data_IF_185790604877
#
_entry.id   IF_185790604877
#
_cell.length_a   1.000
_cell.length_b   1.000
_cell.length_c   1.000
_cell.angle_alpha   90.00
_cell.angle_beta   90.00
_cell.angle_gamma   90.00
#
_symmetry.space_group_name_H-M   'P 1'
#
loop_
_entity.id
_entity.type
_entity.pdbx_description
1 polymer ?
#
# COMPACT_ATOMS: atom_id res chain seq x y z
N UNK A 1 -6.80 7.82 17.91
CA UNK A 1 -6.99 7.01 17.04
C UNK A 1 -8.22 7.63 16.21
N UNK A 2 -8.45 8.90 16.67
CA UNK A 2 -9.64 9.07 16.05
C UNK A 2 -10.14 10.14 14.38
N UNK A 3 -8.87 10.80 14.68
CA UNK A 3 -8.83 11.97 13.83
C UNK A 3 -8.94 11.39 12.23
N UNK A 4 -7.89 11.02 11.85
CA UNK A 4 -7.88 9.85 10.63
C UNK A 4 -9.90 9.62 10.17
N UNK A 5 -10.46 8.57 10.69
CA UNK A 5 -11.86 8.79 10.56
C UNK A 5 -12.34 10.14 10.30
N UNK A 6 -12.79 10.75 11.21
CA UNK A 6 -13.44 11.80 11.45
C UNK A 6 -13.19 12.93 10.03
N UNK A 7 -11.86 12.71 9.68
CA UNK A 7 -11.70 13.43 7.99
C UNK A 7 -12.20 13.25 7.33
N UNK A 8 -12.25 11.38 7.01
CA UNK A 8 -12.40 10.66 6.35
C UNK A 8 -14.23 10.56 5.89
N UNK A 9 -14.49 10.47 7.06
CA UNK A 9 -16.60 11.13 7.21
C UNK A 9 -16.80 12.20 6.73
N UNK A 10 -15.69 13.27 7.16
CA UNK A 10 -15.76 14.52 6.35
C UNK A 10 -15.56 14.61 4.90
N UNK A 11 -14.49 14.17 4.68
CA UNK A 11 -14.59 14.18 3.29
C UNK A 11 -15.51 13.43 2.33
N UNK A 12 -16.09 12.36 2.60
CA UNK A 12 -17.24 11.75 2.23
C UNK A 12 -18.56 12.50 2.27
N UNK A 13 -18.97 13.47 2.90
CA UNK A 13 -20.14 14.34 3.09
C UNK A 13 -20.67 14.58 1.84
N UNK A 14 -19.47 15.54 1.20
CA UNK A 14 -19.91 15.80 -0.27
C UNK A 14 -20.90 14.85 -0.91
N UNK A 15 -19.83 13.71 -0.94
CA UNK A 15 -21.33 12.63 -1.65
C UNK A 15 -22.13 12.12 -1.23
N UNK A 16 -22.68 12.36 0.10
CA UNK A 16 -23.71 11.80 0.40
C UNK A 16 -25.03 12.52 0.30
N UNK A 17 -24.49 14.07 0.04
CA UNK A 17 -24.97 15.23 -0.25
C UNK A 17 -26.07 15.32 -1.67
N UNK A 18 -24.48 14.86 -2.57
CA UNK A 18 -24.85 15.17 -4.08
C UNK A 18 -25.15 14.04 -4.66
N UNK A 19 -25.13 12.93 -3.99
CA UNK A 19 -26.04 11.43 -4.68
C UNK A 19 -27.26 11.24 -4.42
N UNK A 20 -27.94 11.78 -3.00
CA UNK A 20 -28.94 11.20 -2.71
C UNK A 20 -28.78 10.00 -2.52
N UNK A 21 -29.72 9.59 -1.78
CA UNK A 21 -29.76 7.97 -1.13
C UNK A 21 -30.56 7.04 -2.53
N UNK A 22 -30.47 8.28 -3.47
CA UNK A 22 -31.17 7.48 -4.76
C UNK A 22 -29.47 7.19 -6.00
N UNK A 23 -29.52 5.80 -6.19
CA UNK A 23 -28.48 5.81 -7.26
C UNK A 23 -28.31 5.97 -8.71
N UNK A 24 -28.85 7.05 -9.04
CA UNK A 24 -29.33 7.66 -10.07
C UNK A 24 -27.88 8.41 -10.67
N UNK A 25 -27.09 8.42 -11.51
CA UNK A 25 -26.21 9.18 -12.23
C UNK A 25 -26.54 10.59 -12.77
N UNK A 26 -27.39 10.97 -12.58
CA UNK A 26 -28.32 12.36 -13.29
C UNK A 26 -28.40 13.57 -12.40
N UNK A 27 -26.98 13.76 -11.00
CA UNK A 27 -26.94 14.96 -10.41
C UNK A 27 -25.30 14.94 -10.25
N UNK A 28 -24.78 14.51 -11.98
CA UNK A 28 -23.52 14.95 -11.88
C UNK A 28 -23.42 16.24 -12.06
N UNK A 29 -22.94 17.04 -10.12
CA UNK A 29 -22.60 18.09 -9.83
C UNK A 29 -21.12 18.42 -10.52
N UNK A 30 -21.51 19.45 -11.39
CA UNK A 30 -20.08 19.75 -12.02
C UNK A 30 -18.80 20.05 -11.09
N UNK A 31 -19.04 20.15 -9.76
CA UNK A 31 -17.88 20.74 -8.51
C UNK A 31 -17.40 19.18 -8.42
N UNK A 32 -17.99 18.34 -8.27
CA UNK A 32 -17.72 16.94 -7.36
C UNK A 32 -16.02 16.00 -7.77
N UNK A 33 -16.10 15.93 -9.64
CA UNK A 33 -14.60 15.66 -10.00
C UNK A 33 -13.58 16.53 -9.38
N UNK A 34 -13.81 18.06 -9.55
CA UNK A 34 -12.80 19.13 -8.99
C UNK A 34 -12.30 18.81 -7.34
N UNK A 35 -13.65 18.63 -6.70
CA UNK A 35 -13.40 18.11 -5.02
C UNK A 35 -13.02 17.09 -4.89
N UNK A 36 -12.97 15.96 -5.35
CA UNK A 36 -12.42 14.74 -5.87
C UNK A 36 -10.84 15.07 -5.98
N UNK A 37 -10.13 15.43 -7.11
CA UNK A 37 -9.23 15.68 -7.30
C UNK A 37 -8.31 16.58 -6.29
N UNK A 38 -8.86 17.36 -6.25
CA UNK A 38 -8.39 18.52 -4.71
C UNK A 38 -7.69 17.65 -3.83
N UNK A 39 -9.18 16.86 -3.24
CA UNK A 39 -8.58 16.03 -1.70
C UNK A 39 -7.81 15.15 -1.77
N UNK A 40 -8.28 14.41 -3.05
CA UNK A 40 -7.04 12.62 -3.15
C UNK A 40 -6.29 13.01 -3.87
N UNK A 41 -5.39 13.92 -4.31
CA UNK A 41 -4.72 14.37 -5.49
C UNK A 41 -3.82 15.17 -4.86
N UNK A 42 -4.37 15.89 -4.72
CA UNK A 42 -3.34 17.98 -4.46
C UNK A 42 -2.82 17.65 -2.95
N UNK A 43 -3.74 17.57 -2.16
CA UNK A 43 -3.73 17.93 -0.31
C UNK A 43 -2.43 16.79 0.02
N UNK A 44 -3.01 15.74 -0.86
CA UNK A 44 -2.05 14.86 -0.50
C UNK A 44 -0.42 14.61 -0.72
N UNK A 45 -0.23 15.51 -1.90
CA UNK A 45 0.75 15.84 -2.73
C UNK A 45 1.80 16.70 -2.20
N UNK A 46 0.46 17.87 -1.23
CA UNK A 46 1.57 18.87 -0.74
C UNK A 46 1.63 18.56 0.41
N UNK A 47 1.21 17.96 1.15
CA UNK A 47 1.72 17.48 2.50
C UNK A 47 2.60 16.32 2.25
N UNK A 48 2.86 15.10 1.96
CA UNK A 48 3.98 14.72 1.37
C UNK A 48 5.10 15.46 0.84
N UNK A 49 4.98 16.56 -0.13
CA UNK A 49 6.00 17.37 -0.69
C UNK A 49 6.59 18.00 0.30
N UNK A 50 5.87 18.68 1.30
CA UNK A 50 6.33 19.36 2.24
C UNK A 50 6.81 18.75 2.84
N UNK A 51 6.73 17.67 3.59
CA UNK A 51 7.19 16.15 4.64
C UNK A 51 8.62 16.22 4.42
N UNK A 52 8.96 15.58 2.91
CA UNK A 52 10.21 15.10 2.17
C UNK A 52 10.48 16.37 2.07
N UNK A 53 10.64 17.66 1.88
CA UNK A 53 11.34 18.88 2.22
C UNK A 53 11.90 18.96 3.40
N UNK A 54 11.15 19.09 4.29
CA UNK A 54 11.32 18.98 5.69
C UNK A 54 12.54 18.04 6.47
N UNK A 55 12.20 16.65 5.93
CA UNK A 55 13.22 15.37 5.96
C UNK A 55 14.64 15.80 5.26
N UNK A 56 14.33 16.22 3.89
CA UNK A 56 15.71 15.98 3.41
C UNK A 56 16.56 17.57 4.01
N UNK A 57 15.92 18.68 4.56
CA UNK A 57 16.39 19.73 4.75
C UNK A 57 17.12 18.99 6.22
N UNK A 58 16.32 18.38 7.32
CA UNK A 58 16.80 18.31 7.81
C UNK A 58 18.18 16.96 8.15
N UNK A 59 18.01 16.27 7.23
CA UNK A 59 19.13 15.20 6.63
C UNK A 59 20.49 16.11 6.29
N UNK A 60 20.23 17.23 5.43
CA UNK A 60 21.30 17.90 5.07
C UNK A 60 21.73 18.70 6.27
N UNK A 61 21.14 19.33 7.74
CA UNK A 61 21.63 19.97 8.57
C UNK A 61 22.05 18.93 9.56
N UNK A 62 21.85 17.59 9.28
CA UNK A 62 22.36 16.56 10.11
C UNK A 62 23.60 16.12 9.95
N UNK A 63 23.41 15.74 8.46
CA UNK A 63 24.73 15.16 7.63
C UNK A 63 25.93 16.66 7.89
N UNK A 64 26.03 17.62 8.50
CA UNK A 64 27.25 18.37 8.57
C UNK A 64 27.72 18.53 10.22
N UNK A 65 26.42 18.14 11.36
CA UNK A 65 26.66 17.93 12.56
C UNK A 65 27.48 16.04 12.59
N UNK A 66 26.83 15.33 12.04
CA UNK A 66 27.56 13.76 12.30
C UNK A 66 29.09 13.37 12.42
N UNK A 67 29.71 14.59 11.60
CA UNK A 67 30.92 14.13 11.92
C UNK A 67 31.78 14.73 13.48
N UNK A 68 31.06 15.33 13.95
CA UNK A 68 31.36 15.42 15.66
C UNK A 68 30.57 14.41 16.66
N UNK A 69 29.47 13.81 16.25
CA UNK A 69 28.99 12.89 16.93
C UNK A 69 28.88 11.58 16.65
N UNK A 70 29.38 9.93 16.73
CA UNK A 70 29.33 9.36 17.38
C UNK A 70 27.94 8.16 16.70
N UNK A 71 28.39 6.90 16.51
CA UNK A 71 28.21 5.73 15.22
C UNK A 71 26.61 5.81 16.10
N UNK A 72 26.10 6.07 17.32
CA UNK A 72 24.83 5.71 17.79
C UNK A 72 23.45 6.33 17.16
N UNK A 73 23.63 7.62 16.57
CA UNK A 73 22.85 8.22 15.65
C UNK A 73 22.25 7.80 14.41
N UNK A 74 23.44 7.03 13.72
CA UNK A 74 23.22 6.65 12.28
C UNK A 74 22.52 5.28 12.02
N UNK A 75 22.34 4.40 13.05
CA UNK A 75 21.10 2.95 12.96
C UNK A 75 19.95 3.85 12.88
N UNK A 76 19.35 4.94 13.75
CA UNK A 76 17.93 5.42 13.88
C UNK A 76 17.66 5.72 12.65
N UNK A 77 18.62 6.79 12.06
CA UNK A 77 18.85 7.95 10.76
C UNK A 77 18.44 6.54 9.61
N UNK A 78 19.27 5.60 9.44
CA UNK A 78 19.27 4.66 8.55
C UNK A 78 17.75 3.74 8.47
N UNK A 79 17.16 3.57 9.24
CA UNK A 79 15.62 3.46 9.41
C UNK A 79 14.83 4.34 9.01
N UNK A 80 14.49 5.40 9.63
CA UNK A 80 13.86 6.36 9.29
C UNK A 80 14.00 6.87 7.46
N UNK A 81 14.98 6.99 7.17
CA UNK A 81 15.37 7.18 5.78
C UNK A 81 14.71 5.68 5.01
N UNK A 82 14.83 4.77 5.79
CA UNK A 82 13.95 3.35 4.54
C UNK A 82 12.72 3.41 4.85
N UNK A 83 12.18 3.84 5.49
CA UNK A 83 10.43 4.27 5.88
C UNK A 83 10.30 5.46 4.85
N UNK A 84 10.77 6.71 5.00
CA UNK A 84 10.79 7.87 4.26
C UNK A 84 10.53 7.10 2.67
N UNK A 85 11.57 6.40 2.17
CA UNK A 85 11.74 5.74 1.05
C UNK A 85 10.44 5.05 0.48
N UNK A 86 9.82 4.04 1.51
CA UNK A 86 8.87 3.61 1.07
C UNK A 86 7.61 4.31 1.15
N UNK A 87 7.58 5.39 2.33
CA UNK A 87 6.45 6.05 2.31
C UNK A 87 6.12 6.81 0.52
N UNK A 88 7.17 7.57 0.41
CA UNK A 88 7.45 7.91 -1.38
C UNK A 88 7.18 6.76 -2.28
N UNK A 89 7.52 6.15 -2.05
CA UNK A 89 7.55 4.79 -2.85
C UNK A 89 5.43 4.50 -3.15
N UNK A 90 5.46 4.36 -1.98
CA UNK A 90 3.51 4.00 -1.98
C UNK A 90 2.85 5.25 -2.56
N UNK A 91 3.54 6.43 -2.35
CA UNK A 91 2.42 7.47 -2.60
C UNK A 91 2.67 7.66 -4.28
N UNK A 92 4.16 7.11 -4.50
CA UNK A 92 4.16 7.85 -5.98
C UNK A 92 3.20 6.16 -7.10
N UNK A 93 3.12 5.25 -6.11
CA UNK A 93 1.97 3.74 -7.11
C UNK A 93 0.51 4.56 -6.86
N UNK A 94 0.29 5.03 -6.17
CA UNK A 94 -0.99 5.67 -5.19
C UNK A 94 -1.27 6.67 -6.69
N UNK A 95 -0.41 7.33 -6.93
CA UNK A 95 -0.46 8.89 -7.42
C UNK A 95 -0.90 8.45 -8.92
N UNK A 96 0.16 7.37 -9.60
CA UNK A 96 0.15 7.00 -11.11
C UNK A 96 -1.61 5.86 -11.60
N UNK A 97 -1.60 5.05 -10.05
CA UNK A 97 -2.87 4.18 -10.36
C UNK A 97 -4.11 5.30 -10.21
N UNK A 98 -4.00 6.16 -9.46
CA UNK A 98 -5.28 7.33 -9.69
C UNK A 98 -5.51 8.46 -10.60
N UNK A 99 -4.00 8.84 -10.89
CA UNK A 99 -3.97 10.37 -11.70
C UNK A 99 -4.91 9.66 -13.08
N UNK A 100 -4.81 8.62 -14.07
CA UNK A 100 -6.14 7.96 -15.28
C UNK A 100 -7.27 8.36 -14.99
N UNK A 101 -7.92 7.87 -14.07
CA UNK A 101 -9.00 7.87 -13.56
C UNK A 101 -9.82 9.31 -13.87
N UNK A 102 -9.08 10.29 -12.66
CA UNK A 102 -9.21 11.81 -12.84
C UNK A 102 -9.40 12.70 -14.00
N UNK A 103 -8.16 12.38 -14.86
CA UNK A 103 -7.92 12.66 -15.91
C UNK A 103 -8.95 12.18 -16.76
N UNK A 104 -9.80 10.84 -16.85
CA UNK A 104 -11.09 10.42 -17.67
C UNK A 104 -12.40 11.32 -17.09
N UNK A 105 -12.27 11.16 -15.44
CA UNK A 105 -12.97 12.63 -14.98
C UNK A 105 -13.03 13.63 -14.90
N UNK A 106 -12.07 14.15 -15.63
CA UNK A 106 -12.33 15.92 -15.98
C UNK A 106 -12.47 15.71 -17.67
N UNK A 107 -11.90 15.33 -18.63
CA UNK A 107 -11.72 15.36 -19.64
C UNK A 107 -13.34 14.15 -20.89
N UNK A 108 -13.65 13.19 -20.29
CA UNK A 108 -14.31 12.31 -20.32
C UNK A 108 -15.98 12.85 -21.18
N UNK A 109 -16.37 14.06 -20.29
CA UNK A 109 -17.61 15.18 -20.82
C UNK A 109 -16.94 15.51 -22.35
N UNK A 110 -15.87 15.36 -22.67
CA UNK A 110 -15.65 16.70 -24.23
C UNK A 110 -15.80 15.37 -25.18
N UNK A 111 -15.38 13.68 -24.88
CA UNK A 111 -14.86 12.68 -26.31
C UNK A 111 -15.22 11.74 -25.62
N UNK A 112 -15.88 10.65 -26.37
CA UNK A 112 -16.34 9.31 -26.72
C UNK A 112 -15.28 8.77 -25.99
N UNK A 113 -14.52 8.42 -24.96
CA UNK A 113 -13.67 7.52 -24.71
C UNK A 113 -13.92 6.00 -25.25
N UNK A 114 -13.11 5.04 -25.64
CA UNK A 114 -13.40 3.71 -25.92
C UNK A 114 -13.48 2.91 -24.53
N UNK A 115 -14.58 2.25 -24.26
CA UNK A 115 -15.15 1.05 -23.14
C UNK A 115 -14.22 0.87 -22.83
N UNK A 116 -13.36 -0.25 -23.39
CA UNK A 116 -11.99 -0.55 -23.23
C UNK A 116 -11.20 -0.15 -22.73
N UNK A 117 -10.94 1.35 -22.50
CA UNK A 117 -9.89 2.28 -22.04
C UNK A 117 -11.06 3.03 -20.51
N UNK A 118 -11.64 3.05 -20.82
CA UNK A 118 -12.05 3.16 -19.03
C UNK A 118 -12.57 2.08 -18.15
N UNK A 119 -12.31 1.05 -18.70
CA UNK A 119 -12.43 -0.56 -17.95
C UNK A 119 -10.94 -0.55 -17.52
N UNK A 120 -10.27 -0.59 -18.68
CA UNK A 120 -8.65 -0.18 -17.97
C UNK A 120 -8.14 0.68 -16.84
N UNK A 121 -8.39 1.60 -17.34
CA UNK A 121 -8.22 3.00 -16.39
C UNK A 121 -9.05 2.65 -14.73
N UNK A 122 -10.26 2.04 -14.97
CA UNK A 122 -10.70 2.03 -13.48
C UNK A 122 -10.45 0.43 -12.70
N UNK A 123 -9.62 -0.15 -13.58
CA UNK A 123 -8.53 -1.47 -13.00
C UNK A 123 -7.45 -1.27 -12.07
N UNK A 124 -7.03 0.58 -12.52
CA UNK A 124 -6.05 0.83 -12.24
C UNK A 124 -5.50 1.40 -10.50
N UNK A 125 -6.84 1.96 -9.28
CA UNK A 125 -6.83 2.07 -8.72
C UNK A 125 -6.66 0.92 -7.68
N UNK A 126 -8.08 -0.29 -8.15
CA UNK A 126 -7.81 -1.00 -7.07
C UNK A 126 -6.26 -1.93 -7.10
N UNK A 127 -5.87 -2.14 -8.22
CA UNK A 127 -4.00 -2.78 -8.23
C UNK A 127 -3.21 -1.65 -8.01
N UNK A 128 -3.18 -0.29 -7.79
CA UNK A 128 -2.64 0.01 -6.76
C UNK A 128 -2.60 -0.01 -5.08
N UNK A 129 -3.99 -0.12 -4.96
CA UNK A 129 -4.15 -0.52 -3.53
C UNK A 129 -3.41 -1.97 -3.15
N UNK A 130 -3.63 -2.69 -3.81
CA UNK A 130 -2.91 -3.77 -3.58
C UNK A 130 -1.52 -4.42 -3.33
N UNK A 131 -0.65 -2.96 -4.29
CA UNK A 131 0.68 -3.14 -4.39
C UNK A 131 0.65 -2.56 -3.09
N UNK A 132 0.67 -1.23 -2.92
CA UNK A 132 0.30 -1.17 -1.72
C UNK A 132 0.50 -1.92 -0.31
N UNK A 133 -0.41 -2.49 -0.29
CA UNK A 133 -0.53 -3.44 0.89
C UNK A 133 0.92 -4.59 1.22
N UNK A 134 1.00 -4.98 -0.49
CA UNK A 134 1.87 -5.77 -1.07
C UNK A 134 3.69 -5.09 -0.36
N UNK A 135 3.87 -3.74 -0.54
CA UNK A 135 4.94 -2.94 0.25
C UNK A 135 5.19 -2.79 1.29
N UNK A 136 3.63 -2.65 1.91
CA UNK A 136 3.76 -2.41 3.52
C UNK A 136 4.15 -4.35 3.92
N UNK A 137 3.78 -5.14 3.45
CA UNK A 137 4.05 -5.91 4.46
C UNK A 137 5.54 -6.93 4.08
N UNK A 138 5.82 -6.40 3.12
CA UNK A 138 7.00 -7.03 2.35
C UNK A 138 7.65 -5.77 2.98
N UNK A 139 7.91 -4.80 3.34
CA UNK A 139 8.94 -3.63 4.32
C UNK A 139 8.55 -4.10 5.84
N UNK A 140 7.49 -4.13 6.22
CA UNK A 140 7.30 -4.84 7.86
C UNK A 140 8.39 -6.01 8.15
N UNK A 141 9.63 -5.61 8.85
CA UNK A 141 10.91 -6.98 9.07
C UNK A 141 10.30 -7.84 10.21
N UNK A 142 9.46 -7.68 10.98
CA UNK A 142 9.34 -8.89 11.66
C UNK A 142 8.06 -9.62 10.97
N UNK A 143 7.17 -9.00 10.27
CA UNK A 143 6.22 -10.06 9.47
C UNK A 143 7.21 -10.45 7.92
N UNK A 144 8.19 -10.16 7.24
CA UNK A 144 9.10 -10.96 6.70
C UNK A 144 9.33 -11.93 8.14
N UNK A 145 10.00 -11.99 8.84
CA UNK A 145 10.58 -12.79 9.51
C UNK A 145 9.32 -14.40 10.08
N UNK A 146 8.37 -13.66 10.04
CA UNK A 146 7.05 -14.47 10.36
C UNK A 146 6.68 -15.26 9.17
N UNK A 147 6.51 -14.36 7.98
CA UNK A 147 6.51 -15.48 6.74
C UNK A 147 7.17 -16.62 5.94
N UNK A 148 8.89 -15.95 6.12
CA UNK A 148 10.21 -17.10 6.26
C UNK A 148 9.81 -17.87 7.27
N UNK A 149 9.54 -18.28 8.33
CA UNK A 149 9.44 -18.84 9.01
C UNK A 149 7.96 -19.58 8.62
N UNK A 150 6.79 -19.36 8.29
CA UNK A 150 5.65 -19.86 7.77
C UNK A 150 6.12 -20.97 6.53
N UNK A 151 7.17 -20.40 5.74
CA UNK A 151 7.21 -20.67 4.56
C UNK A 151 8.19 -21.54 4.67
N UNK A 152 9.57 -21.71 5.63
CA UNK A 152 10.28 -22.48 6.00
C UNK A 152 9.91 -23.90 6.83
N UNK A 153 8.41 -23.87 7.75
CA UNK A 153 7.63 -24.36 8.22
C UNK A 153 7.14 -25.69 7.76
N UNK A 154 6.40 -25.05 6.70
CA UNK A 154 5.62 -26.07 6.09
C UNK A 154 6.15 -26.94 5.04
N UNK A 155 7.28 -27.55 4.77
CA UNK A 155 7.94 -28.54 3.84
C UNK A 155 8.64 -29.67 5.38
N UNK A 156 8.44 -29.41 7.02
CA UNK A 156 8.85 -29.93 7.59
C UNK A 156 7.56 -31.07 8.55
N UNK A 157 6.61 -30.75 8.29
CA UNK A 157 5.39 -31.09 8.66
C UNK A 157 4.85 -32.08 7.46
N UNK A 158 5.01 -31.76 6.16
CA UNK A 158 5.01 -32.68 4.96
C UNK A 158 6.00 -33.99 5.34
N UNK A 159 7.18 -33.90 6.04
CA UNK A 159 7.96 -34.72 5.48
C UNK A 159 7.95 -35.70 6.94
N UNK A 160 8.15 -34.80 8.22
CA UNK A 160 7.18 -36.06 9.46
C UNK A 160 6.14 -36.62 9.44
N UNK A 161 4.73 -36.33 8.73
CA UNK A 161 4.17 -37.00 7.91
C UNK A 161 4.20 -38.25 7.02
N UNK A 162 5.02 -37.90 5.87
CA UNK A 162 5.13 -39.24 4.91
C UNK A 162 7.08 -40.23 5.89
N UNK A 163 7.55 -39.55 6.74
CA UNK A 163 8.29 -40.51 7.53
C UNK A 163 7.52 -41.55 8.54
N UNK A 164 6.39 -41.07 8.83
CA UNK A 164 5.29 -42.02 10.22
C UNK A 164 4.42 -42.89 9.14
N UNK A 165 4.28 -42.73 7.91
CA UNK A 165 3.40 -43.56 7.24
C UNK A 165 3.82 -44.17 6.02
N UNK A 166 5.40 -44.53 6.44
CA UNK A 166 6.02 -45.92 5.68
C UNK A 166 5.79 -46.99 7.12
N UNK A 167 4.60 -47.99 6.83
CA UNK A 167 4.31 -48.91 7.68
C UNK A 167 5.71 -49.60 7.67
N UNK A 168 6.71 -49.80 8.91
CA UNK A 168 7.06 -51.41 9.07
C UNK A 168 6.04 -52.53 8.78
N UNK A 169 5.94 -52.58 7.52
CA UNK A 169 5.59 -54.15 6.78
C UNK A 169 6.98 -54.81 6.67
N UNK A 170 7.16 -55.92 6.89
CA UNK A 170 8.37 -57.30 7.04
C UNK A 170 9.85 -56.54 7.74
N UNK A 171 9.91 -56.46 8.88
CA UNK A 171 10.80 -57.04 9.88
C UNK A 171 9.83 -57.91 11.22
N UNK A 172 9.13 -59.03 11.05
CA UNK A 172 9.37 -59.94 12.25
C UNK A 172 8.36 -61.14 11.51
N UNK A 173 8.57 -61.87 10.27
CA UNK A 173 7.92 -62.94 10.08
C UNK A 173 8.80 -64.05 9.70
N UNK A 174 10.11 -63.70 9.97
CA UNK A 174 11.06 -64.62 9.91
C UNK A 174 11.47 -64.91 11.09
N UNK A 175 11.22 -65.43 12.10
CA UNK A 175 11.62 -65.90 13.33
C UNK A 175 10.90 -66.64 14.31
N UNK A 176 10.66 -67.98 14.64
CA UNK A 176 9.93 -68.55 15.15
C UNK A 176 8.84 -69.71 14.07
N UNK A 177 9.22 -71.01 13.98
CA UNK A 177 9.60 -71.97 14.72
C UNK A 177 9.67 -72.04 16.32
#
# INVERSE_FOLDING_TARGET
>A
MGCGWLISILLALPYLFVGGFTCSDSTQAAFLPYYTLISTLVVPVIIVGICNIRILLYVRSSSRQVHAEGNRSRVSHARDVRLLKIIIGTFIVFFIGWTPVFLMQIFGKNNEIPSTLNACFQALPPLSMLLDVILLIYTNQPVRIFLKQLVIRHPQHLQNKLVRTIPQQNIHTIQNH
#
